data_IF_878475348656
#
_entry.id   IF_878475348656
#
_cell.length_a   1.000
_cell.length_b   1.000
_cell.length_c   1.000
_cell.angle_alpha   90.00
_cell.angle_beta   90.00
_cell.angle_gamma   90.00
#
_symmetry.space_group_name_H-M   'P 1'
#
loop_
_entity.id
_entity.type
_entity.pdbx_description
1 polymer ?
#
# COMPACT_ATOMS: atom_id res chain seq x y z
N UNK A 1 -12.47 -16.64 -19.47
CA UNK A 1 -14.06 -16.11 -18.91
C UNK A 1 -14.15 -14.78 -18.25
N UNK A 2 -14.87 -14.19 -17.64
CA UNK A 2 -15.27 -13.29 -16.90
C UNK A 2 -13.99 -12.83 -15.53
N UNK A 3 -13.39 -13.97 -14.71
CA UNK A 3 -12.79 -14.01 -13.49
C UNK A 3 -11.34 -13.91 -14.37
N UNK A 4 -10.84 -14.20 -15.53
CA UNK A 4 -9.55 -13.92 -15.99
C UNK A 4 -9.79 -12.63 -16.66
N UNK A 5 -10.27 -11.91 -17.06
CA UNK A 5 -10.51 -10.45 -17.34
C UNK A 5 -10.78 -9.40 -16.43
N UNK A 6 -11.31 -10.29 -15.71
CA UNK A 6 -11.28 -9.14 -14.27
C UNK A 6 -10.10 -9.00 -13.95
N UNK A 7 -9.46 -9.85 -13.46
CA UNK A 7 -8.01 -10.11 -12.90
C UNK A 7 -6.96 -9.29 -13.82
N UNK A 8 -6.80 -9.24 -15.07
CA UNK A 8 -6.21 -8.73 -15.83
C UNK A 8 -6.30 -7.31 -15.86
N UNK A 9 -8.14 -6.98 -16.02
CA UNK A 9 -8.02 -5.50 -15.50
C UNK A 9 -7.56 -4.95 -14.12
N UNK A 10 -7.90 -5.75 -13.28
CA UNK A 10 -7.31 -5.34 -12.09
C UNK A 10 -5.82 -4.92 -11.70
N UNK A 11 -5.07 -5.88 -12.83
CA UNK A 11 -3.70 -5.84 -12.86
C UNK A 11 -3.13 -4.63 -13.43
N UNK A 12 -4.27 -4.50 -14.78
CA UNK A 12 -3.51 -3.25 -15.65
C UNK A 12 -3.42 -1.96 -14.97
N UNK A 13 -4.95 -1.85 -14.18
CA UNK A 13 -5.14 -0.45 -12.82
C UNK A 13 -4.18 -0.44 -12.01
N UNK A 14 -3.41 -1.27 -10.86
CA UNK A 14 -2.71 -1.33 -9.98
C UNK A 14 -1.10 -0.93 -10.78
N UNK A 15 -1.01 -1.70 -11.99
CA UNK A 15 0.17 -0.86 -12.82
C UNK A 15 0.04 0.25 -12.89
N UNK A 16 -0.78 0.40 -13.41
CA UNK A 16 -0.76 2.24 -14.20
C UNK A 16 -0.73 3.02 -13.17
N UNK A 17 -1.64 2.43 -11.90
CA UNK A 17 -1.19 3.83 -10.62
C UNK A 17 0.00 3.82 -9.86
N UNK A 18 0.64 2.31 -9.79
CA UNK A 18 1.86 2.16 -9.38
C UNK A 18 3.09 3.24 -10.11
N UNK A 19 2.68 3.05 -11.85
CA UNK A 19 3.78 4.38 -12.71
C UNK A 19 3.36 5.41 -11.67
N UNK A 20 2.08 6.01 -11.91
CA UNK A 20 2.13 7.70 -11.12
C UNK A 20 2.85 7.82 -9.91
N UNK A 21 2.38 6.80 -9.08
CA UNK A 21 2.85 6.96 -7.77
C UNK A 21 4.81 7.13 -7.90
N UNK A 22 4.88 6.21 -8.67
CA UNK A 22 6.82 6.08 -8.65
C UNK A 22 7.03 7.57 -9.73
N UNK A 23 6.25 8.06 -10.24
CA UNK A 23 6.95 9.69 -10.39
C UNK A 23 7.03 10.52 -9.84
N UNK A 24 5.87 10.51 -8.94
CA UNK A 24 5.69 11.53 -7.75
C UNK A 24 6.39 10.99 -6.32
N UNK A 25 6.63 10.01 -5.97
CA UNK A 25 7.38 10.14 -4.79
C UNK A 25 8.50 9.04 -4.90
N UNK A 26 9.59 9.39 -4.08
CA UNK A 26 11.21 8.84 -4.09
C UNK A 26 11.01 7.46 -3.09
N UNK A 27 11.92 6.80 -4.03
CA UNK A 27 12.12 4.94 -3.43
C UNK A 27 10.74 4.43 -3.63
N UNK A 28 10.11 4.72 -4.89
CA UNK A 28 8.98 4.35 -4.75
C UNK A 28 9.06 2.68 -4.93
N UNK A 29 8.18 1.61 -4.17
CA UNK A 29 8.36 0.07 -4.73
C UNK A 29 6.90 -0.26 -4.03
N UNK A 30 6.29 -1.60 -4.68
CA UNK A 30 4.93 -2.08 -4.27
C UNK A 30 5.25 -3.05 -3.62
N UNK A 31 3.97 -3.87 -3.28
CA UNK A 31 3.54 -5.07 -2.79
C UNK A 31 4.64 -4.89 -1.51
N UNK A 32 4.16 -4.41 -0.68
CA UNK A 32 5.08 -4.32 0.91
C UNK A 32 4.41 -5.10 1.78
N UNK A 33 4.97 -5.65 2.66
CA UNK A 33 3.91 -6.31 3.90
C UNK A 33 4.62 -5.82 4.77
N UNK A 34 3.66 -5.44 5.80
CA UNK A 34 4.23 -4.49 7.19
C UNK A 34 3.11 -5.29 8.16
N UNK A 35 3.39 -5.29 9.27
CA UNK A 35 3.32 -5.89 10.60
C UNK A 35 2.81 -4.58 11.62
N UNK A 36 1.71 -4.49 12.25
CA UNK A 36 1.06 -3.59 13.04
C UNK A 36 1.46 -3.92 14.41
N UNK A 37 1.32 -2.82 15.47
CA UNK A 37 1.71 -3.07 16.39
C UNK A 37 0.83 -4.09 17.30
N UNK A 38 -0.02 -4.22 16.73
CA UNK A 38 -1.11 -5.58 17.14
C UNK A 38 -0.47 -6.81 16.43
N UNK A 39 0.06 -6.86 15.52
CA UNK A 39 0.59 -7.92 15.16
C UNK A 39 -0.12 -8.68 13.65
N UNK A 40 -1.45 -7.50 13.22
CA UNK A 40 -1.59 -7.88 12.21
C UNK A 40 -0.71 -7.87 10.92
N UNK A 41 -0.48 -8.26 9.79
CA UNK A 41 -0.14 -8.39 8.56
C UNK A 41 -1.40 -7.41 7.43
N UNK A 42 -0.26 -6.74 6.59
CA UNK A 42 -1.17 -6.17 5.39
C UNK A 42 0.06 -5.96 4.24
N UNK A 43 -0.45 -6.17 3.21
CA UNK A 43 0.25 -6.21 2.00
C UNK A 43 0.25 -4.51 1.61
N UNK A 44 0.44 -3.60 0.97
CA UNK A 44 0.09 -2.39 0.60
C UNK A 44 1.11 -2.57 -0.71
N UNK A 45 0.00 -1.74 -1.44
CA UNK A 45 0.09 -1.48 -2.98
C UNK A 45 1.45 -0.75 -3.71
N UNK A 46 1.73 0.43 -2.76
CA UNK A 46 2.88 1.18 -2.94
C UNK A 46 2.96 1.59 -1.67
N UNK A 47 4.08 2.17 -1.29
CA UNK A 47 5.11 3.05 -0.46
C UNK A 47 6.35 3.69 -1.39
N UNK A 48 6.71 5.04 -0.78
CA UNK A 48 7.47 5.78 -0.85
C UNK A 48 7.84 6.94 -0.27
N UNK A 49 7.99 7.79 -0.84
CA UNK A 49 8.61 8.86 0.05
C UNK A 49 8.25 10.59 -0.19
N UNK A 50 7.42 11.40 0.17
CA UNK A 50 7.07 12.65 -0.22
C UNK A 50 8.66 13.41 -0.03
N UNK A 51 8.65 14.07 -1.67
CA UNK A 51 9.85 14.79 -1.86
C UNK A 51 9.90 16.03 -1.00
N UNK A 52 8.85 16.54 -0.41
CA UNK A 52 9.02 17.31 0.01
C UNK A 52 9.05 17.13 1.85
N UNK A 53 8.40 16.82 2.04
CA UNK A 53 8.11 16.34 4.08
C UNK A 53 9.29 15.30 4.07
N UNK A 54 9.31 14.32 3.34
CA UNK A 54 10.46 13.08 3.23
C UNK A 54 9.27 12.47 4.04
N UNK A 55 7.76 12.54 4.49
CA UNK A 55 7.10 11.70 5.00
C UNK A 55 6.95 10.44 4.27
N UNK A 56 6.85 9.44 5.00
CA UNK A 56 6.36 7.65 4.12
C UNK A 56 4.75 8.02 3.85
N UNK A 57 4.43 7.85 2.83
CA UNK A 57 3.27 7.61 2.04
C UNK A 57 2.99 6.27 1.61
N UNK A 58 1.67 5.64 1.78
CA UNK A 58 1.38 4.58 1.50
C UNK A 58 0.02 4.40 0.79
N UNK A 59 -0.31 3.93 -0.33
CA UNK A 59 -1.43 3.25 -1.35
C UNK A 59 -1.78 2.72 -1.87
N UNK A 60 -2.90 2.13 -1.40
CA UNK A 60 -3.86 0.89 -1.76
C UNK A 60 -4.65 1.60 -3.55
N UNK A 61 -4.40 0.35 -3.78
CA UNK A 61 -5.35 0.53 -5.69
C UNK A 61 -6.40 -0.52 -5.14
N UNK A 62 -7.59 0.13 -5.59
CA UNK A 62 -8.78 -0.68 -5.70
C UNK A 62 -9.22 -0.38 -7.10
N UNK A 63 -9.40 -1.14 -7.87
CA UNK A 63 -9.86 -1.06 -9.74
C UNK A 63 -10.95 -0.85 -9.73
N UNK A 64 -12.37 -0.92 -8.58
CA UNK A 64 -13.62 -0.50 -8.58
C UNK A 64 -14.15 0.64 -7.45
N UNK A 65 -15.17 1.21 -7.79
CA UNK A 65 -15.67 2.39 -6.39
C UNK A 65 -15.91 1.61 -5.65
N UNK A 66 -16.19 0.55 -5.34
CA UNK A 66 -17.35 -0.50 -4.40
C UNK A 66 -16.09 -1.57 -3.93
N UNK A 67 -15.41 -2.39 -4.66
CA UNK A 67 -14.59 -3.15 -3.98
C UNK A 67 -13.69 -2.99 -2.56
N UNK A 68 -14.03 -4.18 -2.02
CA UNK A 68 -14.10 -4.04 -0.30
C UNK A 68 -13.25 -3.75 0.26
N UNK A 69 -11.98 -3.25 1.21
CA UNK A 69 -10.71 -3.66 1.64
C UNK A 69 -10.69 -5.20 2.18
N UNK A 70 -9.75 -5.87 2.10
CA UNK A 70 -9.83 -7.87 2.59
C UNK A 70 -9.85 -6.74 4.30
N UNK A 71 -9.91 -8.17 5.14
CA UNK A 71 -10.41 -8.01 6.59
C UNK A 71 -8.81 -7.10 7.35
N UNK A 72 -8.29 -8.10 6.83
CA UNK A 72 -6.29 -7.77 7.21
C UNK A 72 -6.50 -6.03 6.82
N UNK A 73 -6.92 -5.40 5.51
CA UNK A 73 -6.06 -4.66 5.57
C UNK A 73 -7.50 -3.21 6.32
N UNK A 74 -9.33 -3.99 6.36
CA UNK A 74 -9.40 -3.52 7.29
C UNK A 74 -9.37 -3.18 9.01
N UNK A 75 -8.43 -4.21 9.49
CA UNK A 75 -8.00 -3.91 10.92
C UNK A 75 -6.73 -3.40 10.93
N UNK A 76 -5.45 -3.88 9.94
CA UNK A 76 -4.42 -3.37 9.96
C UNK A 76 -4.03 -1.48 9.35
N UNK A 77 -5.21 -1.27 8.35
CA UNK A 77 -4.36 0.47 8.31
C UNK A 77 -4.95 1.20 9.50
N UNK A 78 -6.26 1.08 10.22
CA UNK A 78 -6.01 1.89 11.53
C UNK A 78 -5.28 1.40 12.70
N UNK A 79 -4.96 0.47 12.92
CA UNK A 79 -3.80 -0.17 13.33
C UNK A 79 -2.29 0.87 13.10
N UNK A 80 -2.45 0.46 12.22
CA UNK A 80 -1.09 1.27 11.63
C UNK A 80 -0.87 2.65 11.63
N UNK A 81 -1.73 3.31 11.33
CA UNK A 81 -2.21 5.06 11.84
C UNK A 81 -1.95 5.49 13.44
N UNK A 82 -2.63 4.39 13.83
CA UNK A 82 -2.22 4.43 15.73
C UNK A 82 -1.24 3.63 15.99
N UNK A 83 -0.54 3.29 15.99
CA UNK A 83 0.65 2.40 16.30
C UNK A 83 1.92 2.11 15.58
N UNK A 84 1.76 2.56 14.02
CA UNK A 84 3.18 2.25 13.12
C UNK A 84 2.87 0.65 13.10
N UNK A 85 4.18 0.73 12.42
CA UNK A 85 4.42 -0.99 12.01
C UNK A 85 5.84 -1.51 11.26
N UNK A 86 6.09 -2.51 11.00
CA UNK A 86 7.34 -2.90 10.92
C UNK A 86 7.34 -3.70 8.75
N UNK A 87 8.27 -3.31 8.36
CA UNK A 87 7.65 -4.20 7.42
C UNK A 87 8.97 -5.60 7.82
N UNK A 88 8.00 -6.50 7.43
CA UNK A 88 8.68 -7.94 7.45
C UNK A 88 8.60 -8.66 5.90
N UNK A 89 9.89 -9.79 6.34
CA UNK A 89 10.32 -10.45 4.92
C UNK A 89 11.17 -9.94 4.18
N UNK A 90 11.47 -9.95 3.01
CA UNK A 90 12.52 -9.25 2.31
C UNK A 90 12.71 -7.86 2.40
N UNK A 91 11.27 -7.20 2.02
CA UNK A 91 11.16 -6.12 1.82
C UNK A 91 11.63 -5.90 0.10
N UNK A 92 11.22 -4.45 -0.33
CA UNK A 92 11.72 -3.84 -1.61
C UNK A 92 12.51 -2.44 -1.06
N UNK A 93 13.75 -2.01 -1.94
CA UNK A 93 14.33 -1.28 -1.85
C UNK A 93 14.75 -0.35 -0.93
N UNK A 94 14.63 0.21 0.13
CA UNK A 94 14.77 1.12 1.25
C UNK A 94 14.09 0.64 2.45
N UNK A 95 12.78 -0.15 1.88
CA UNK A 95 11.51 -0.67 2.97
C UNK A 95 11.68 -1.95 3.15
N UNK A 96 13.09 -2.39 3.84
CA UNK A 96 13.44 -3.66 3.99
C UNK A 96 12.77 -4.12 5.17
N UNK A 97 13.24 -5.56 5.25
CA UNK A 97 12.79 -6.31 6.71
C UNK A 97 13.21 -5.43 7.91
N UNK A 98 12.44 -4.92 8.75
CA UNK A 98 13.10 -4.47 9.87
C UNK A 98 12.68 -2.61 9.25
N UNK A 99 12.52 -2.37 8.64
CA UNK A 99 12.12 -0.78 8.28
C UNK A 99 10.56 -0.54 9.22
N UNK A 100 10.68 0.49 9.90
CA UNK A 100 10.14 1.23 10.73
C UNK A 100 9.16 2.10 10.34
N UNK A 101 7.86 1.46 10.26
CA UNK A 101 6.55 2.80 9.56
C UNK A 101 6.49 3.53 10.84
N UNK A 102 6.44 4.48 11.03
CA UNK A 102 5.61 5.74 12.19
C UNK A 102 4.30 5.24 12.38
N UNK A 103 3.83 5.53 13.59
CA UNK A 103 2.57 5.48 14.09
C UNK A 103 2.11 7.41 13.26
N UNK A 104 0.89 7.09 13.42
CA UNK A 104 0.12 8.31 12.11
C UNK A 104 0.57 8.34 10.50
N UNK A 105 1.44 7.35 10.26
CA UNK A 105 1.01 6.62 8.73
C UNK A 105 0.09 6.50 8.33
N UNK A 106 -0.84 7.04 7.41
CA UNK A 106 -2.15 6.45 6.83
C UNK A 106 -2.02 6.14 5.39
N UNK A 107 -2.95 4.85 5.53
CA UNK A 107 -2.74 4.39 4.09
C UNK A 107 -4.09 4.84 3.30
N UNK A 108 -3.68 5.23 1.68
CA UNK A 108 -4.84 6.12 1.15
C UNK A 108 -5.40 5.01 -0.08
N UNK A 109 -6.65 4.95 0.25
CA UNK A 109 -7.01 4.02 -0.91
C UNK A 109 -7.97 4.57 -2.28
N UNK A 110 -6.86 4.05 -3.46
CA UNK A 110 -7.07 5.02 -4.26
C UNK A 110 -8.23 4.10 -5.15
N UNK A 111 -8.64 4.76 -5.97
CA UNK A 111 -10.32 4.40 -6.47
C UNK A 111 -10.64 4.66 -7.82
N UNK A 112 -10.97 4.08 -9.02
CA UNK A 112 -11.42 4.76 -10.72
C UNK A 112 -12.43 5.82 -9.58
N UNK A 113 -12.54 7.38 -10.64
CA UNK A 113 -13.03 7.91 -10.64
C UNK A 113 -14.92 7.55 -11.21
N UNK A 114 -14.76 6.45 -12.07
CA UNK A 114 -15.97 6.19 -12.11
C UNK A 114 -16.80 4.90 -11.74
#
# INVERSE_FOLDING_TARGET
NNLILINKLKGEYEKKEFAKFAKQYDDAVEQVTIKTADGTKVRVDAIGIDKKTKEIVIKEFKSSKTAPLTKNQRDGFPELKSGGGVVVGKGKGIFKGGFKIPKGTTVEVIRPLK
#
